data_IF_135355636545
#
_entry.id   IF_135355636545
#
_cell.length_a   1.000
_cell.length_b   1.000
_cell.length_c   1.000
_cell.angle_alpha   90.00
_cell.angle_beta   90.00
_cell.angle_gamma   90.00
#
_symmetry.space_group_name_H-M   'P 1'
#
loop_
_entity.id
_entity.type
_entity.pdbx_description
1 polymer ?
#
# COMPACT_ATOMS: atom_id res chain seq x y z
N UNK A 1 -3.77 2.04 22.39
CA UNK A 1 -3.93 3.43 22.93
C UNK A 1 -4.89 3.93 21.92
N UNK A 2 -5.98 4.91 22.86
CA UNK A 2 -6.94 5.36 21.70
C UNK A 2 -6.54 6.99 20.80
N UNK A 3 -7.44 7.25 20.06
CA UNK A 3 -7.01 9.10 20.28
C UNK A 3 -7.38 9.90 21.19
N UNK A 4 -7.08 11.00 21.61
CA UNK A 4 -6.84 11.50 22.85
C UNK A 4 -6.50 13.26 22.31
N UNK A 5 -6.94 13.94 23.14
CA UNK A 5 -6.28 15.38 23.26
C UNK A 5 -5.41 15.15 23.97
N UNK A 6 -3.88 15.92 23.03
CA UNK A 6 -2.73 16.24 23.80
C UNK A 6 -2.41 17.74 23.87
N UNK A 7 -1.65 18.20 24.83
CA UNK A 7 -1.03 19.31 25.23
C UNK A 7 0.03 19.66 25.19
N UNK A 8 1.00 18.97 25.05
CA UNK A 8 2.54 19.31 24.92
C UNK A 8 3.09 18.50 23.40
N UNK A 9 4.38 19.34 23.00
CA UNK A 9 5.03 18.31 22.00
C UNK A 9 5.36 17.04 22.03
N UNK A 10 5.67 16.44 23.41
CA UNK A 10 6.35 15.66 23.97
C UNK A 10 4.85 14.64 23.94
N UNK A 11 3.97 14.82 24.42
CA UNK A 11 2.69 13.84 24.17
C UNK A 11 2.46 13.34 22.96
N UNK A 12 2.26 14.81 21.95
CA UNK A 12 1.86 14.59 20.51
C UNK A 12 3.20 13.45 20.04
N UNK A 13 4.38 13.74 20.00
CA UNK A 13 5.25 12.80 19.46
C UNK A 13 5.11 11.67 19.99
N UNK A 14 5.10 10.93 21.37
CA UNK A 14 4.70 10.19 21.51
C UNK A 14 3.12 9.13 21.31
N UNK A 15 1.93 10.06 21.07
CA UNK A 15 0.96 9.44 20.53
C UNK A 15 1.28 9.12 19.37
N UNK A 16 2.07 10.08 18.17
CA UNK A 16 2.31 9.55 16.89
C UNK A 16 3.64 8.49 16.96
N UNK A 17 3.83 8.27 18.06
CA UNK A 17 5.04 6.84 17.61
C UNK A 17 4.19 5.80 17.93
N UNK A 18 3.33 5.69 19.40
CA UNK A 18 2.48 4.70 19.36
C UNK A 18 1.57 4.38 18.08
N UNK A 19 1.23 5.37 17.28
CA UNK A 19 0.52 4.85 16.09
C UNK A 19 1.29 4.31 14.97
N UNK A 20 2.77 5.11 14.90
CA UNK A 20 3.89 4.88 13.39
C UNK A 20 3.91 3.65 14.06
N UNK A 21 4.58 3.30 15.34
CA UNK A 21 5.14 1.58 15.13
C UNK A 21 4.41 0.42 14.73
N UNK A 22 2.99 0.57 15.77
CA UNK A 22 2.24 -0.86 14.95
C UNK A 22 1.77 -0.99 13.76
N UNK A 23 1.83 0.89 12.83
CA UNK A 23 1.63 0.34 11.31
C UNK A 23 2.53 -0.02 10.89
N UNK A 24 4.06 0.39 10.88
CA UNK A 24 5.05 -0.16 10.31
C UNK A 24 5.41 -1.91 10.26
N UNK A 25 4.28 -2.52 11.72
CA UNK A 25 5.10 -3.47 11.48
C UNK A 25 4.12 -4.51 10.87
N UNK A 26 2.91 -3.91 10.61
CA UNK A 26 1.86 -4.18 9.85
C UNK A 26 2.31 -4.12 8.72
N UNK A 27 2.67 -3.41 8.29
CA UNK A 27 3.25 -3.27 6.61
C UNK A 27 4.15 -4.01 6.19
N UNK A 28 5.17 -4.65 7.21
CA UNK A 28 6.17 -5.40 6.88
C UNK A 28 5.48 -7.09 7.22
N UNK A 29 4.23 -7.23 7.80
CA UNK A 29 4.15 -8.63 8.03
C UNK A 29 2.93 -8.53 6.92
N UNK A 30 2.46 -7.24 5.77
CA UNK A 30 1.85 -7.59 4.67
C UNK A 30 3.07 -8.10 3.55
N UNK A 31 3.65 -7.42 3.97
CA UNK A 31 5.12 -7.42 2.42
C UNK A 31 5.65 -8.83 2.54
N UNK A 32 5.97 -9.53 3.91
CA UNK A 32 6.53 -10.49 4.29
C UNK A 32 5.55 -11.50 3.67
N UNK A 33 4.55 -11.20 4.34
CA UNK A 33 3.07 -12.75 3.58
C UNK A 33 3.34 -12.99 2.29
N UNK A 34 3.54 -11.80 1.36
CA UNK A 34 3.85 -12.31 -0.39
C UNK A 34 4.54 -12.61 -0.19
N UNK A 35 6.14 -12.26 0.36
CA UNK A 35 7.18 -12.63 0.00
C UNK A 35 7.59 -14.27 0.21
N UNK A 36 6.72 -14.87 1.29
CA UNK A 36 7.17 -16.08 1.92
C UNK A 36 6.93 -16.70 0.50
N UNK A 37 5.13 -16.03 0.27
CA UNK A 37 4.52 -17.27 -0.68
C UNK A 37 4.79 -17.25 -2.22
N UNK A 38 5.83 -16.52 -2.53
CA UNK A 38 6.64 -16.46 -4.07
C UNK A 38 7.76 -17.21 -3.88
N UNK A 39 8.22 -16.74 -2.72
CA UNK A 39 9.66 -17.51 -2.17
C UNK A 39 8.97 -19.42 -2.09
N UNK A 40 8.12 -19.64 -1.32
CA UNK A 40 7.97 -21.36 -1.31
C UNK A 40 7.13 -21.63 -2.68
N UNK A 41 6.11 -20.98 -3.50
CA UNK A 41 6.49 -21.38 -4.88
C UNK A 41 7.26 -21.75 -5.71
N UNK A 42 8.52 -20.79 -5.84
CA UNK A 42 9.63 -21.12 -6.08
C UNK A 42 10.28 -22.13 -6.07
N UNK A 43 10.83 -22.69 -4.66
CA UNK A 43 10.80 -23.87 -3.89
C UNK A 43 10.28 -24.93 -4.51
N UNK A 44 9.29 -24.98 -4.51
CA UNK A 44 7.93 -26.02 -5.55
C UNK A 44 8.73 -26.05 -6.99
N UNK A 45 8.05 -25.16 -7.60
CA UNK A 45 8.00 -25.41 -9.19
C UNK A 45 8.53 -24.12 -10.11
N UNK A 46 9.24 -24.01 -10.69
CA UNK A 46 9.49 -22.57 -11.57
C UNK A 46 8.51 -22.18 -12.53
N UNK A 47 7.71 -23.18 -12.75
CA UNK A 47 6.32 -23.02 -13.88
C UNK A 47 5.54 -22.69 -12.65
N UNK A 48 4.76 -23.29 -11.51
CA UNK A 48 4.35 -22.63 -11.12
C UNK A 48 4.36 -21.46 -10.37
N UNK A 49 5.41 -21.06 -9.80
CA UNK A 49 6.12 -19.61 -9.61
C UNK A 49 5.81 -18.93 -10.75
N UNK A 50 6.06 -19.18 -12.03
CA UNK A 50 5.53 -18.18 -13.28
C UNK A 50 4.02 -17.97 -12.98
N UNK A 51 3.22 -18.85 -12.94
CA UNK A 51 1.91 -18.59 -12.80
C UNK A 51 0.89 -18.03 -12.16
N UNK A 52 1.92 -18.15 -10.76
CA UNK A 52 1.54 -17.44 -9.53
C UNK A 52 1.88 -16.32 -9.32
N UNK A 53 3.11 -15.82 -9.97
CA UNK A 53 3.85 -14.29 -9.78
C UNK A 53 2.40 -13.64 -10.58
N UNK A 54 2.42 -14.14 -11.93
CA UNK A 54 1.60 -13.55 -12.76
C UNK A 54 0.31 -13.24 -12.44
N UNK A 55 -0.46 -14.22 -11.80
CA UNK A 55 -1.74 -13.70 -11.02
C UNK A 55 -1.48 -12.98 -10.21
N UNK A 56 -0.34 -12.67 -9.35
CA UNK A 56 -0.64 -11.99 -8.46
C UNK A 56 -0.49 -9.97 -8.81
N UNK A 57 0.37 -9.76 -9.63
CA UNK A 57 0.85 -8.84 -10.59
C UNK A 57 -0.48 -8.65 -10.83
N UNK A 58 -1.54 -9.35 -11.75
CA UNK A 58 -2.98 -8.57 -12.51
C UNK A 58 -3.93 -8.24 -11.46
N UNK A 59 -3.98 -9.62 -10.87
CA UNK A 59 -5.36 -8.54 -9.49
C UNK A 59 -4.71 -7.05 -8.75
N UNK A 60 -3.31 -7.52 -8.21
CA UNK A 60 -2.52 -6.03 -7.55
C UNK A 60 -2.83 -5.01 -8.09
N UNK A 61 -3.22 -4.57 -9.23
CA UNK A 61 -3.41 -3.28 -9.95
C UNK A 61 -4.52 -2.74 -9.59
N UNK A 62 -5.85 -3.53 -10.16
CA UNK A 62 -6.89 -3.56 -9.11
C UNK A 62 -7.10 -3.19 -7.61
N UNK A 63 -6.43 -4.15 -7.31
CA UNK A 63 -5.90 -4.51 -5.53
C UNK A 63 -5.99 -2.70 -4.93
N UNK A 64 -4.91 -2.33 -5.77
CA UNK A 64 -4.27 -0.99 -5.10
C UNK A 64 -5.13 0.30 -5.74
N UNK A 65 -5.88 0.27 -6.62
CA UNK A 65 -7.01 1.42 -6.76
C UNK A 65 -8.30 1.24 -5.90
N UNK A 66 -8.70 0.24 -5.26
CA UNK A 66 -9.62 -0.49 -4.45
C UNK A 66 -9.41 0.03 -3.22
N UNK A 67 -8.28 -0.46 -2.64
CA UNK A 67 -7.38 -0.20 -1.38
C UNK A 67 -7.63 1.11 -1.27
N UNK A 68 -7.18 1.89 -2.01
CA UNK A 68 -6.89 3.58 -1.79
C UNK A 68 -8.02 4.46 -1.65
N UNK A 69 -9.25 3.46 -2.76
CA UNK A 69 -10.48 4.05 -2.65
C UNK A 69 -11.14 4.32 -1.11
N UNK A 70 -10.97 2.53 -0.54
CA UNK A 70 -11.73 2.43 0.75
C UNK A 70 -10.85 3.01 1.75
N UNK A 71 -9.40 3.48 1.89
CA UNK A 71 -8.89 4.24 2.47
C UNK A 71 -9.23 5.55 3.09
N UNK A 72 -10.09 6.28 1.57
CA UNK A 72 -11.01 7.62 2.08
C UNK A 72 -11.58 7.56 3.42
N UNK A 73 -12.37 6.26 4.16
CA UNK A 73 -13.03 6.34 5.14
C UNK A 73 -12.39 6.80 6.35
N UNK A 74 -10.87 6.62 6.35
CA UNK A 74 -9.92 6.98 7.33
C UNK A 74 -9.97 8.69 7.78
N UNK A 75 -9.76 9.53 7.31
CA UNK A 75 -10.10 10.94 7.18
C UNK A 75 -11.48 11.44 7.48
N UNK A 76 -12.18 10.76 7.25
CA UNK A 76 -13.48 11.05 7.51
C UNK A 76 -13.99 10.57 8.81
N UNK A 77 -13.86 9.21 9.09
CA UNK A 77 -14.09 8.46 10.72
C UNK A 77 -13.31 9.32 11.30
N UNK A 78 -11.76 9.61 11.43
CA UNK A 78 -11.08 10.69 12.36
C UNK A 78 -11.56 11.86 12.69
N UNK A 79 -12.15 12.66 11.24
CA UNK A 79 -12.77 13.86 11.91
C UNK A 79 -14.48 14.07 12.71
N UNK A 80 -14.57 12.88 12.25
CA UNK A 80 -16.01 12.82 13.43
C UNK A 80 -15.80 12.39 14.59
N UNK A 81 -14.95 11.35 15.02
CA UNK A 81 -14.57 11.22 16.06
C UNK A 81 -13.17 12.63 16.86
N UNK A 82 -12.79 13.19 16.31
CA UNK A 82 -12.35 14.97 16.46
C UNK A 82 -13.37 15.79 17.41
N UNK A 83 -14.38 15.62 16.78
CA UNK A 83 -15.59 16.56 16.24
C UNK A 83 -16.81 15.87 17.31
N UNK A 84 -16.58 14.64 17.66
CA UNK A 84 -17.40 14.13 18.77
C UNK A 84 -18.58 13.90 18.75
N UNK A 85 -18.91 13.47 16.66
CA UNK A 85 -19.77 13.03 16.00
C UNK A 85 -19.99 11.21 15.93
N UNK A 86 -20.06 10.98 16.16
CA UNK A 86 -19.43 9.75 16.80
C UNK A 86 -21.06 8.55 15.86
N UNK A 87 -22.72 9.35 15.81
CA UNK A 87 -23.29 8.79 15.64
C UNK A 87 -23.52 8.30 13.72
N UNK A 88 -22.62 9.21 13.07
CA UNK A 88 -22.35 8.54 12.25
C UNK A 88 -21.27 7.60 11.47
N UNK A 89 -20.61 6.93 12.67
CA UNK A 89 -19.77 6.08 12.04
C UNK A 89 -20.05 5.19 11.97
N UNK A 90 -21.28 4.84 12.28
CA UNK A 90 -22.01 3.53 11.98
C UNK A 90 -22.28 3.67 10.62
N UNK A 91 -22.59 4.22 10.48
CA UNK A 91 -23.43 4.64 8.83
C UNK A 91 -22.32 4.87 7.95
N UNK A 92 -20.92 5.34 8.30
CA UNK A 92 -19.69 5.47 7.47
C UNK A 92 -19.80 4.05 7.25
N UNK A 93 -18.97 3.19 8.14
CA UNK A 93 -18.82 1.98 8.39
C UNK A 93 -19.67 1.04 7.28
N UNK A 94 -20.50 0.85 7.46
CA UNK A 94 -21.44 0.35 6.31
C UNK A 94 -21.35 0.54 5.15
N UNK A 95 -21.47 1.95 4.89
CA UNK A 95 -21.29 2.22 3.49
C UNK A 95 -19.90 2.07 3.15
N UNK A 96 -18.66 1.57 3.73
CA UNK A 96 -17.43 1.29 2.88
C UNK A 96 -17.72 -0.32 3.02
N UNK A 97 -18.50 -1.11 3.87
CA UNK A 97 -18.60 -2.22 3.48
C UNK A 97 -19.57 -2.66 2.03
N UNK A 98 -20.28 -1.54 1.72
CA UNK A 98 -21.07 -1.47 0.41
C UNK A 98 -20.22 -1.51 -0.86
N UNK A 99 -19.41 -0.59 -0.83
CA UNK A 99 -18.03 -0.14 -1.56
C UNK A 99 -17.31 -0.74 -1.40
N UNK A 100 -16.75 -1.44 -0.73
CA UNK A 100 -16.05 -2.73 -0.94
C UNK A 100 -16.48 -3.90 -1.64
N UNK A 101 -17.83 -4.13 -1.46
CA UNK A 101 -18.63 -5.37 -2.19
C UNK A 101 -18.67 -4.86 -3.76
N UNK A 102 -18.66 -3.54 -3.64
CA UNK A 102 -18.90 -3.12 -5.39
C UNK A 102 -17.91 -3.15 -6.21
N UNK A 103 -16.91 -2.89 -5.14
CA UNK A 103 -15.22 -2.83 -5.94
C UNK A 103 -15.19 -4.51 -5.89
N UNK A 104 -15.19 -5.38 -4.77
CA UNK A 104 -15.02 -7.00 -5.29
C UNK A 104 -15.85 -7.81 -6.20
N UNK A 105 -16.93 -7.51 -6.99
CA UNK A 105 -18.00 -7.86 -7.81
C UNK A 105 -17.04 -6.75 -9.08
N UNK A 106 -16.68 -5.56 -9.34
CA UNK A 106 -16.46 -5.51 -10.65
C UNK A 106 -14.86 -6.38 -10.91
N UNK A 107 -14.21 -6.12 -9.92
CA UNK A 107 -12.58 -6.72 -10.01
C UNK A 107 -12.95 -8.39 -10.72
N UNK A 108 -14.28 -9.01 -9.83
CA UNK A 108 -14.78 -10.30 -9.92
C UNK A 108 -15.02 -10.31 -11.51
N UNK A 109 -15.58 -10.12 -11.70
CA UNK A 109 -16.20 -9.43 -13.21
C UNK A 109 -15.29 -9.60 -14.37
N UNK A 110 -14.44 -8.13 -13.90
CA UNK A 110 -13.20 -8.35 -14.69
C UNK A 110 -12.48 -9.62 -14.89
N UNK A 111 -12.10 -9.92 -13.88
CA UNK A 111 -11.25 -11.24 -13.97
C UNK A 111 -12.26 -12.34 -14.50
N UNK A 112 -13.57 -12.34 -14.22
CA UNK A 112 -14.31 -13.86 -15.48
C UNK A 112 -14.02 -13.19 -16.77
N UNK A 113 -14.46 -12.25 -17.26
CA UNK A 113 -14.75 -11.80 -18.50
C UNK A 113 -13.38 -11.45 -19.51
N UNK A 114 -12.24 -11.41 -18.64
CA UNK A 114 -11.06 -10.55 -18.85
C UNK A 114 -9.45 -11.63 -18.91
N UNK A 115 -9.43 -12.29 -18.11
CA UNK A 115 -8.40 -13.16 -17.73
C UNK A 115 -7.41 -14.21 -18.74
N UNK A 116 -8.84 -14.92 -19.44
CA UNK A 116 -8.38 -15.58 -20.36
C UNK A 116 -8.23 -15.11 -21.80
N UNK A 117 -8.73 -14.21 -22.57
CA UNK A 117 -8.32 -13.30 -23.21
C UNK A 117 -6.81 -12.57 -23.33
N UNK A 118 -6.90 -12.24 -22.28
CA UNK A 118 -5.14 -11.57 -21.60
C UNK A 118 -4.26 -12.57 -21.33
N UNK A 119 -4.14 -13.83 -20.71
CA UNK A 119 -3.20 -14.58 -20.98
C UNK A 119 -2.90 -15.12 -22.38
N UNK A 120 -3.82 -15.52 -23.23
CA UNK A 120 -3.31 -15.37 -24.50
C UNK A 120 -2.94 -14.55 -25.14
N UNK A 121 -2.56 -12.96 -24.67
CA UNK A 121 -1.29 -12.07 -25.28
C UNK A 121 -0.22 -12.34 -24.39
N UNK A 122 -0.02 -12.65 -23.26
CA UNK A 122 0.79 -12.40 -22.78
C UNK A 122 2.04 -13.38 -23.09
N UNK A 123 1.70 -14.95 -23.78
CA UNK A 123 2.59 -15.81 -24.34
C UNK A 123 3.16 -16.61 -23.11
N UNK A 124 2.31 -16.71 -22.03
CA UNK A 124 2.52 -17.83 -21.20
C UNK A 124 2.56 -19.20 -21.45
N UNK A 125 3.66 -19.93 -20.94
CA UNK A 125 3.49 -21.35 -21.02
C UNK A 125 1.96 -22.00 -20.67
N UNK A 126 1.57 -22.83 -21.45
CA UNK A 126 0.20 -23.20 -21.84
C UNK A 126 0.15 -23.85 -19.74
N UNK A 127 0.93 -24.52 -19.25
CA UNK A 127 0.94 -25.39 -18.22
C UNK A 127 1.11 -23.93 -16.87
N UNK A 128 1.89 -23.02 -17.08
CA UNK A 128 1.75 -21.66 -16.17
C UNK A 128 0.56 -20.70 -16.13
N UNK A 129 0.07 -20.91 -17.40
CA UNK A 129 -1.56 -20.21 -17.76
C UNK A 129 -2.59 -20.45 -16.91
N UNK A 130 -2.44 -22.02 -16.74
CA UNK A 130 -3.49 -23.08 -16.11
C UNK A 130 -3.25 -22.71 -14.41
N UNK A 131 -1.50 -22.81 -13.74
CA UNK A 131 -1.42 -22.03 -12.77
C UNK A 131 -1.91 -21.05 -12.30
N UNK A 132 -1.53 -20.27 -13.39
CA UNK A 132 -2.10 -18.55 -13.15
C UNK A 132 -3.70 -18.45 -12.50
N UNK A 133 -4.45 -19.38 -13.71
CA UNK A 133 -6.40 -19.01 -13.60
C UNK A 133 -6.60 -19.75 -12.48
N UNK A 134 -5.94 -21.07 -11.92
CA UNK A 134 -6.29 -22.27 -10.49
C UNK A 134 -6.09 -21.19 -9.44
N UNK A 135 -4.78 -20.37 -9.61
CA UNK A 135 -4.75 -19.64 -8.40
C UNK A 135 -5.50 -18.05 -8.06
N UNK A 136 -5.77 -17.53 -9.49
CA UNK A 136 -6.74 -16.65 -8.88
C UNK A 136 -8.24 -17.20 -8.77
N UNK A 137 -8.64 -18.12 -8.87
CA UNK A 137 -10.28 -18.83 -8.56
C UNK A 137 -9.69 -18.45 -6.97
N UNK A 138 -8.92 -19.75 -6.71
CA UNK A 138 -8.57 -20.28 -5.54
C UNK A 138 -8.49 -18.63 -4.61
N UNK A 139 -7.78 -17.42 -5.11
CA UNK A 139 -7.59 -16.45 -4.30
C UNK A 139 -9.10 -15.58 -4.53
N UNK A 140 -10.20 -15.91 -5.42
CA UNK A 140 -11.20 -14.94 -5.12
C UNK A 140 -12.21 -15.36 -4.16
N UNK A 141 -11.87 -16.74 -3.67
CA UNK A 141 -12.98 -17.11 -2.35
C UNK A 141 -12.59 -16.36 -1.10
N UNK A 142 -11.10 -15.27 -1.45
CA UNK A 142 -10.69 -14.12 0.11
C UNK A 142 -11.11 -12.71 -0.63
N UNK A 143 -10.85 -12.64 -2.30
CA UNK A 143 -11.77 -10.82 -2.47
C UNK A 143 -12.48 -10.45 -1.67
N UNK A 144 -13.32 -11.02 -1.60
CA UNK A 144 -14.65 -10.10 -0.30
C UNK A 144 -13.91 -9.74 1.18
N UNK A 145 -13.72 -10.64 1.48
CA UNK A 145 -12.62 -10.45 3.17
C UNK A 145 -11.79 -9.79 2.85
N UNK A 146 -10.85 -9.50 2.32
CA UNK A 146 -9.78 -8.93 1.09
C UNK A 146 -10.21 -7.05 1.27
N UNK A 147 -11.39 -7.00 0.81
CA UNK A 147 -12.05 -5.62 0.63
C UNK A 147 -12.70 -5.19 1.57
N UNK A 148 -13.36 -5.98 2.46
CA UNK A 148 -14.41 -5.74 3.80
C UNK A 148 -13.20 -4.95 4.85
N UNK A 149 -12.36 -6.01 4.89
CA UNK A 149 -10.66 -5.90 5.71
C UNK A 149 -10.32 -4.70 5.80
N UNK A 150 -10.28 -4.39 5.08
CA UNK A 150 -9.78 -2.28 4.56
C UNK A 150 -10.87 -1.48 5.52
N UNK A 151 -11.88 -1.81 5.19
CA UNK A 151 -12.89 -0.70 6.01
C UNK A 151 -13.00 -0.90 7.67
N UNK A 152 -12.82 -2.54 8.19
CA UNK A 152 -12.55 -2.53 9.23
C UNK A 152 -11.62 -2.14 9.88
N UNK A 153 -10.67 -2.49 9.24
CA UNK A 153 -9.06 -2.03 9.41
C UNK A 153 -8.80 -0.33 9.64
N UNK A 154 -9.44 0.12 8.59
CA UNK A 154 -9.76 1.99 8.82
C UNK A 154 -10.30 2.04 9.73
N UNK A 155 -11.60 1.65 10.23
CA UNK A 155 -12.06 1.94 11.01
C UNK A 155 -11.66 1.77 12.33
N UNK A 156 -10.71 0.64 13.13
CA UNK A 156 -10.13 0.58 14.00
C UNK A 156 -9.27 1.43 13.97
N UNK A 157 -8.41 1.81 13.03
CA UNK A 157 -6.95 2.89 12.93
C UNK A 157 -6.91 3.66 13.35
N UNK A 158 -7.86 4.33 12.91
CA UNK A 158 -9.26 5.70 12.93
C UNK A 158 -9.05 6.16 14.37
N UNK A 159 -9.41 5.17 14.90
CA UNK A 159 -9.52 5.33 16.45
C UNK A 159 -8.63 5.15 17.55
N UNK A 160 -7.44 5.11 16.67
CA UNK A 160 -5.73 4.81 17.20
C UNK A 160 -5.57 3.81 18.04
N UNK A 161 -6.72 2.39 17.52
CA UNK A 161 -6.10 0.84 18.08
C UNK A 161 -4.74 0.53 16.96
N UNK A 162 -3.93 0.99 16.84
CA UNK A 162 -3.29 0.36 15.30
C UNK A 162 -2.49 -0.67 15.78
N UNK A 163 -2.19 -1.00 17.42
CA UNK A 163 -1.84 -2.23 17.85
C UNK A 163 -2.55 -3.05 17.72
N UNK A 164 -3.89 -3.31 18.23
CA UNK A 164 -4.93 -4.51 17.33
C UNK A 164 -4.54 -4.75 15.98
N UNK A 165 -4.75 -3.80 15.22
CA UNK A 165 -4.35 -4.24 13.84
C UNK A 165 -2.99 -4.86 13.87
N UNK A 166 -2.01 -4.28 14.21
CA UNK A 166 -0.95 -4.86 14.32
C UNK A 166 -0.45 -6.79 14.34
N UNK A 167 -1.60 -6.58 15.84
CA UNK A 167 -1.56 -8.09 16.74
C UNK A 167 -2.71 -8.83 15.24
N UNK A 168 -3.33 -8.73 14.78
CA UNK A 168 -4.27 -9.40 13.55
C UNK A 168 -3.41 -9.31 12.93
N UNK A 169 -3.33 -8.61 11.71
CA UNK A 169 -2.36 -8.71 10.81
C UNK A 169 -1.04 -9.92 10.80
N UNK A 170 -0.19 -9.60 12.12
CA UNK A 170 0.51 -10.53 12.11
C UNK A 170 0.20 -11.73 12.78
N UNK A 171 -0.85 -12.34 13.51
CA UNK A 171 -1.58 -13.22 13.67
C UNK A 171 -1.94 -13.94 11.71
N UNK A 172 -2.66 -13.21 10.98
CA UNK A 172 -2.69 -13.40 10.04
C UNK A 172 -1.43 -13.81 8.91
N UNK A 173 -0.66 -13.19 9.05
CA UNK A 173 0.90 -13.54 8.21
C UNK A 173 1.45 -14.99 8.50
N UNK A 174 1.65 -15.13 10.11
CA UNK A 174 1.52 -16.95 10.53
C UNK A 174 0.92 -17.62 10.03
N UNK A 175 -0.92 -17.57 10.04
CA UNK A 175 -1.37 -18.30 9.70
C UNK A 175 -1.36 -18.73 7.84
N UNK A 176 -1.03 -17.77 7.28
CA UNK A 176 -0.52 -17.35 5.73
C UNK A 176 0.59 -18.10 5.41
N UNK A 177 1.94 -17.92 6.45
CA UNK A 177 2.84 -18.97 6.12
C UNK A 177 2.52 -20.22 6.34
N UNK A 178 1.92 -20.76 7.15
CA UNK A 178 1.37 -21.93 7.66
C UNK A 178 0.75 -22.59 6.88
N UNK A 179 -0.16 -22.18 6.42
CA UNK A 179 -1.38 -22.59 4.96
C UNK A 179 -0.69 -22.65 3.91
N UNK A 180 0.56 -21.79 3.62
CA UNK A 180 1.17 -21.64 2.15
C UNK A 180 2.09 -23.16 1.95
N UNK A 181 2.98 -23.07 3.11
CA UNK A 181 3.29 -24.54 3.47
C UNK A 181 2.81 -25.66 3.41
N UNK A 182 1.75 -25.80 4.32
CA UNK A 182 1.30 -26.73 4.25
C UNK A 182 0.35 -27.08 3.21
N UNK A 183 -0.24 -26.07 2.00
CA UNK A 183 -0.77 -26.73 1.15
C UNK A 183 -0.25 -26.69 -0.36
N UNK A 184 1.30 -25.88 -0.36
CA UNK A 184 1.99 -26.27 -1.52
C UNK A 184 2.98 -27.50 -1.36
N UNK A 185 2.84 -28.06 -0.30
CA UNK A 185 4.14 -29.45 -0.08
C UNK A 185 2.90 -30.26 0.18
N UNK A 186 1.70 -30.39 0.80
CA UNK A 186 0.96 -31.01 1.05
C UNK A 186 1.59 -31.91 2.49
N UNK A 187 2.13 -30.89 3.59
CA UNK A 187 1.81 -31.17 4.76
C UNK A 187 1.22 -31.14 6.02
N UNK A 188 0.97 -31.31 6.89
CA UNK A 188 -0.06 -31.82 7.84
C UNK A 188 -1.45 -31.69 7.33
N UNK A 189 -1.29 -33.40 7.06
CA UNK A 189 -2.64 -33.86 5.93
C UNK A 189 -3.63 -33.22 5.05
N UNK A 190 -2.29 -31.84 4.87
CA UNK A 190 -3.38 -30.87 3.60
C UNK A 190 -3.20 -32.00 2.59
N UNK A 191 -3.79 -31.56 0.92
CA UNK A 191 -3.58 -32.23 -0.32
C UNK A 191 -2.32 -31.32 -0.63
N UNK A 192 -1.18 -31.49 -1.20
CA UNK A 192 -0.38 -30.82 -2.10
C UNK A 192 -1.05 -30.50 -3.41
N UNK A 193 -0.82 -29.25 -3.36
CA UNK A 193 -1.55 -28.58 -4.78
C UNK A 193 -0.67 -27.70 -5.52
N UNK A 194 0.59 -27.47 -5.02
CA UNK A 194 1.38 -26.51 -5.43
C UNK A 194 1.25 -25.25 -5.17
N UNK A 195 1.58 -24.54 -5.93
CA UNK A 195 1.51 -22.51 -6.26
C UNK A 195 -0.08 -22.51 -6.08
N UNK A 196 -1.03 -23.45 -6.67
CA UNK A 196 -2.37 -22.71 -6.88
C UNK A 196 -2.44 -23.10 -4.64
N UNK A 197 -1.58 -23.44 -3.58
CA UNK A 197 -1.96 -23.51 -2.12
C UNK A 197 -1.59 -22.02 -1.90
N UNK A 198 -0.81 -21.24 -2.35
CA UNK A 198 -0.56 -19.61 -2.49
C UNK A 198 -1.67 -18.77 -2.28
N UNK A 199 -2.78 -19.09 -3.20
CA UNK A 199 -4.49 -18.86 -3.32
C UNK A 199 -4.96 -18.91 -2.39
N UNK A 200 -5.04 -20.14 -2.01
CA UNK A 200 -5.91 -20.61 -1.15
C UNK A 200 -5.11 -19.67 0.66
N UNK A 201 -4.19 -19.90 0.55
CA UNK A 201 -3.20 -19.44 1.76
C UNK A 201 -3.55 -17.84 1.96
N UNK A 202 -3.39 -17.16 0.95
CA UNK A 202 -4.18 -16.03 0.75
C UNK A 202 -5.45 -15.35 1.05
N UNK A 203 -6.30 -16.27 0.83
CA UNK A 203 -7.93 -16.38 1.03
C UNK A 203 -8.06 -16.38 2.51
N UNK A 204 -7.26 -17.73 3.06
CA UNK A 204 -7.38 -18.18 4.59
C UNK A 204 -7.05 -17.02 5.63
N UNK A 205 -5.99 -16.56 5.06
CA UNK A 205 -5.62 -15.20 6.00
C UNK A 205 -6.40 -13.62 5.22
N UNK A 206 -7.01 -13.73 4.83
CA UNK A 206 -8.05 -13.01 4.30
C UNK A 206 -9.57 -12.69 5.16
N UNK A 207 -9.78 -14.13 4.92
CA UNK A 207 -10.81 -14.83 6.03
C UNK A 207 -10.27 -14.41 7.79
N UNK A 208 -9.44 -14.58 8.15
CA UNK A 208 -8.53 -14.66 9.41
C UNK A 208 -8.82 -13.19 9.70
N UNK A 209 -8.42 -12.30 8.96
CA UNK A 209 -8.12 -10.90 9.27
C UNK A 209 -9.53 -10.29 9.21
N UNK A 210 -10.32 -10.62 8.65
CA UNK A 210 -12.27 -10.63 8.44
C UNK A 210 -12.70 -11.08 9.88
N UNK A 211 -12.39 -12.22 10.19
CA UNK A 211 -12.90 -12.62 11.66
C UNK A 211 -12.30 -11.92 12.81
N UNK A 212 -11.11 -11.86 13.18
CA UNK A 212 -10.15 -11.32 14.28
C UNK A 212 -10.61 -9.43 13.79
N UNK A 213 -10.85 -8.85 12.78
CA UNK A 213 -11.11 -7.16 13.07
C UNK A 213 -12.81 -7.02 13.23
N UNK A 214 -13.58 -8.25 13.02
CA UNK A 214 -15.16 -8.02 13.69
C UNK A 214 -15.36 -8.53 14.90
N UNK A 215 -14.36 -9.48 15.72
CA UNK A 215 -14.41 -9.79 16.97
C UNK A 215 -13.88 -8.47 17.93
N UNK A 216 -12.46 -7.51 17.00
CA UNK A 216 -12.44 -6.32 17.77
C UNK A 216 -13.50 -5.25 18.04
N UNK A 217 -13.95 -4.86 16.59
CA UNK A 217 -15.04 -4.16 16.74
C UNK A 217 -16.45 -4.53 17.44
N UNK A 218 -16.75 -5.74 18.03
CA UNK A 218 -18.05 -6.57 18.65
C UNK A 218 -17.10 -6.42 20.02
N UNK A 219 -16.42 -6.28 20.38
CA UNK A 219 -16.02 -6.60 22.12
C UNK A 219 -14.88 -5.31 22.03
N UNK A 220 -14.22 -4.77 21.77
CA UNK A 220 -13.79 -3.61 21.95
C UNK A 220 -14.56 -2.68 22.88
N UNK A 221 -14.21 -1.70 23.84
CA UNK A 221 -15.28 -1.23 24.47
C UNK A 221 -15.55 0.34 23.40
N UNK A 222 -14.64 1.06 23.23
CA UNK A 222 -14.87 2.22 22.31
C UNK A 222 -15.30 1.76 20.96
N UNK A 223 -15.38 0.59 20.56
CA UNK A 223 -15.79 0.12 19.46
C UNK A 223 -17.44 -0.14 19.56
N UNK A 224 -18.03 -0.88 20.45
CA UNK A 224 -19.03 -1.85 20.87
C UNK A 224 -20.41 -1.31 21.13
N UNK A 225 -20.10 0.18 21.68
CA UNK A 225 -21.52 1.34 21.39
C UNK A 225 -21.63 1.77 20.19
N UNK A 226 -21.01 1.36 19.27
CA UNK A 226 -21.72 2.15 17.65
C UNK A 226 -22.51 1.00 17.33
N UNK A 227 -22.53 -0.62 18.03
CA UNK A 227 -23.99 -1.57 18.14
C UNK A 227 -23.96 -2.04 16.45
N UNK A 228 -22.29 -1.87 15.65
CA UNK A 228 -22.22 -1.85 13.96
C UNK A 228 -23.07 -3.37 13.41
N UNK A 229 -22.88 -4.63 14.39
CA UNK A 229 -23.63 -5.53 13.36
C UNK A 229 -24.63 -5.65 14.02
N UNK A 230 -25.65 -5.03 14.97
CA UNK A 230 -26.55 -5.00 15.59
C UNK A 230 -27.98 -3.87 14.95
N UNK A 231 -27.29 -3.25 14.71
CA UNK A 231 -28.15 -1.57 14.34
C UNK A 231 -27.67 -1.43 12.26
N UNK A 232 -27.98 -2.20 11.61
CA UNK A 232 -27.34 -2.70 10.29
C UNK A 232 -28.09 -0.99 9.32
N UNK A 233 -27.67 -0.55 8.93
CA UNK A 233 -27.83 0.65 7.94
C UNK A 233 -27.88 0.47 7.02
N UNK A 234 -29.00 0.49 6.03
CA UNK A 234 -28.81 -0.01 4.82
C UNK A 234 -28.02 1.00 3.94
N UNK A 235 -27.70 0.74 2.43
CA UNK A 235 -27.35 1.68 1.59
C UNK A 235 -27.63 3.18 1.45
N UNK A 236 -26.82 4.32 1.65
CA UNK A 236 -27.14 5.55 1.10
C UNK A 236 -26.52 6.43 0.61
N UNK A 237 -26.91 6.34 -0.72
CA UNK A 237 -26.44 7.34 -1.45
C UNK A 237 -25.43 8.55 -1.37
N UNK A 238 -26.25 9.14 -0.71
CA UNK A 238 -25.37 10.77 0.19
C UNK A 238 -23.81 10.44 0.82
N UNK A 239 -24.01 9.46 1.29
CA UNK A 239 -23.15 8.59 2.15
C UNK A 239 -22.29 8.15 1.55
N UNK A 240 -22.46 6.97 0.37
CA UNK A 240 -21.86 6.25 -0.18
C UNK A 240 -20.73 7.08 -1.48
N UNK A 241 -21.63 8.18 -1.89
CA UNK A 241 -21.27 9.18 -2.82
C UNK A 241 -20.10 10.28 -1.98
N UNK A 242 -20.07 10.89 -0.92
CA UNK A 242 -19.36 11.26 0.21
C UNK A 242 -17.83 10.64 0.28
N UNK A 243 -18.16 9.23 0.75
CA UNK A 243 -17.05 8.44 0.61
C UNK A 243 -15.97 8.40 -0.65
N UNK A 244 -16.67 7.83 -1.42
CA UNK A 244 -16.39 7.63 -2.59
C UNK A 244 -15.18 9.35 -3.68
N UNK A 245 -16.25 10.47 -2.97
CA UNK A 245 -15.53 11.78 -3.44
C UNK A 245 -14.18 12.06 -2.95
N UNK A 246 -13.74 11.21 -1.64
CA UNK A 246 -12.73 11.46 -0.61
C UNK A 246 -11.64 9.77 -1.55
N UNK A 247 -12.41 9.14 -1.32
CA UNK A 247 -11.68 7.69 -1.99
C UNK A 247 -10.99 7.44 -3.21
N UNK A 248 -11.78 8.02 -4.28
CA UNK A 248 -11.49 7.72 -5.64
C UNK A 248 -10.48 8.36 -5.85
N UNK A 249 -10.51 9.50 -5.41
CA UNK A 249 -9.41 10.44 -6.07
C UNK A 249 -7.96 10.19 -4.80
N UNK A 250 -7.91 9.39 -3.63
CA UNK A 250 -6.45 8.51 -3.48
C UNK A 250 -6.28 6.98 -3.66
N UNK A 251 -7.45 6.60 -4.56
CA UNK A 251 -7.27 5.35 -5.15
C UNK A 251 -6.51 5.44 -6.28
N UNK A 252 -6.94 6.70 -7.17
CA UNK A 252 -6.47 6.99 -7.82
C UNK A 252 -5.15 7.66 -8.33
N UNK A 253 -4.80 8.36 -7.16
CA UNK A 253 -3.05 8.75 -7.22
C UNK A 253 -2.49 7.54 -6.51
N UNK A 254 -2.57 6.50 -5.73
CA UNK A 254 -2.06 5.69 -5.53
C UNK A 254 -1.59 4.79 -7.10
N UNK A 255 -2.94 4.40 -7.39
CA UNK A 255 -3.01 3.74 -8.73
C UNK A 255 -2.04 4.43 -10.14
N UNK A 256 -1.67 5.25 -9.73
CA UNK A 256 -1.22 6.47 -10.73
C UNK A 256 0.22 6.11 -10.60
N UNK A 257 0.99 6.22 -9.02
CA UNK A 257 2.03 6.07 -8.83
C UNK A 257 2.58 4.96 -8.68
N UNK A 258 1.81 3.39 -8.48
CA UNK A 258 2.04 2.29 -8.79
C UNK A 258 2.43 1.75 -10.21
N UNK A 259 1.23 2.98 -11.17
CA UNK A 259 1.37 2.29 -12.74
C UNK A 259 2.58 2.73 -13.45
N UNK A 260 3.40 3.47 -12.76
CA UNK A 260 4.49 4.25 -13.27
C UNK A 260 5.77 3.09 -13.43
N UNK A 261 5.86 2.41 -12.13
CA UNK A 261 6.80 1.63 -11.88
C UNK A 261 6.79 0.69 -12.57
N UNK A 262 5.54 -0.03 -12.92
CA UNK A 262 5.02 -0.93 -14.21
C UNK A 262 6.06 -0.72 -15.73
N UNK A 263 5.85 1.04 -16.16
CA UNK A 263 6.12 1.15 -17.25
C UNK A 263 7.26 1.68 -17.04
N UNK A 264 8.04 1.91 -16.19
CA UNK A 264 9.39 1.75 -15.59
C UNK A 264 9.67 0.46 -16.60
N UNK A 265 9.45 -0.79 -15.64
CA UNK A 265 9.89 -2.07 -15.84
C UNK A 265 10.03 -2.13 -17.32
N UNK A 266 8.72 -2.04 -18.29
CA UNK A 266 8.67 -2.24 -19.37
C UNK A 266 9.91 -1.71 -20.41
N UNK A 267 9.76 -0.51 -20.12
CA UNK A 267 11.01 0.41 -20.60
C UNK A 267 12.65 -0.28 -20.46
N UNK A 268 12.57 -0.48 -19.60
CA UNK A 268 13.95 -1.63 -19.35
C UNK A 268 14.57 -3.20 -19.74
N UNK A 269 13.06 -3.22 -20.64
CA UNK A 269 13.14 -4.62 -21.19
C UNK A 269 14.23 -4.43 -22.72
N UNK A 270 13.99 -3.48 -23.48
CA UNK A 270 14.54 -2.89 -24.52
C UNK A 270 16.45 -3.18 -24.11
N UNK A 271 16.58 -2.75 -22.87
CA UNK A 271 18.02 -2.86 -22.24
C UNK A 271 18.36 -4.39 -22.38
N UNK A 272 17.88 -5.13 -22.35
CA UNK A 272 18.20 -6.76 -22.00
C UNK A 272 17.37 -7.87 -20.42
N UNK A 273 18.14 -8.23 -20.67
CA UNK A 273 17.81 -9.38 -19.40
C UNK A 273 18.35 -8.76 -17.63
N UNK A 274 19.93 -8.18 -17.93
CA UNK A 274 20.57 -8.44 -17.13
C UNK A 274 19.77 -6.69 -16.34
N UNK A 275 19.27 -6.05 -17.20
CA UNK A 275 19.33 -4.64 -17.37
C UNK A 275 17.63 -4.64 -16.16
N UNK A 276 17.02 -5.58 -16.79
CA UNK A 276 15.55 -5.65 -15.97
C UNK A 276 15.76 -6.53 -14.53
N UNK A 277 16.62 -7.71 -15.01
CA UNK A 277 16.97 -8.32 -13.39
C UNK A 277 17.38 -6.88 -12.45
N UNK A 278 18.71 -6.31 -12.98
CA UNK A 278 18.64 -5.07 -12.05
C UNK A 278 17.87 -4.52 -11.74
N UNK A 279 16.98 -3.68 -12.39
CA UNK A 279 16.56 -2.99 -12.58
C UNK A 279 14.93 -3.21 -11.44
N UNK A 280 14.40 -4.82 -11.62
CA UNK A 280 13.58 -4.74 -10.17
C UNK A 280 14.24 -5.37 -8.76
N UNK A 281 15.62 -6.01 -8.93
CA UNK A 281 16.02 -6.16 -7.25
C UNK A 281 15.90 -4.81 -6.87
N UNK A 282 16.19 -3.67 -7.60
CA UNK A 282 16.38 -2.53 -6.67
C UNK A 282 14.95 -1.53 -6.15
N UNK A 283 14.22 -2.15 -7.14
CA UNK A 283 12.39 -1.70 -6.89
C UNK A 283 12.24 -2.28 -5.64
N UNK A 284 12.69 -3.71 -6.21
CA UNK A 284 12.08 -4.78 -4.30
C UNK A 284 12.91 -4.54 -3.12
N UNK A 285 14.16 -3.81 -3.17
CA UNK A 285 14.68 -3.32 -2.13
C UNK A 285 14.00 -1.90 -2.02
N UNK A 286 13.73 -1.04 -2.63
CA UNK A 286 13.25 0.53 -2.31
C UNK A 286 11.83 0.44 -1.68
N UNK A 287 11.20 -0.98 -2.05
CA UNK A 287 9.58 -1.43 -1.61
C UNK A 287 9.65 -1.71 -0.65
N UNK A 288 10.74 -2.28 0.69
CA UNK A 288 10.65 -2.75 1.77
C UNK A 288 11.14 -1.46 2.78
N UNK A 289 11.85 -0.37 2.33
CA UNK A 289 11.83 0.65 2.75
C UNK A 289 10.32 1.61 2.80
N UNK A 290 10.14 1.46 1.81
CA UNK A 290 8.37 1.95 1.57
C UNK A 290 7.46 2.16 2.32
N UNK A 291 7.98 0.94 3.15
CA UNK A 291 6.81 1.25 4.21
C UNK A 291 7.22 1.36 5.66
N UNK A 292 8.43 2.27 5.84
CA UNK A 292 8.27 3.35 6.51
C UNK A 292 7.56 4.52 6.82
N UNK A 293 7.89 5.28 5.38
CA UNK A 293 7.26 6.58 4.65
C UNK A 293 5.51 6.58 4.52
N UNK A 294 5.05 5.74 4.41
CA UNK A 294 3.81 4.91 4.23
C UNK A 294 2.90 4.87 5.46
N UNK A 295 4.23 4.16 6.82
CA UNK A 295 3.11 3.98 8.26
C UNK A 295 3.37 5.55 8.51
N UNK A 296 4.49 6.83 8.16
CA UNK A 296 3.92 7.73 8.90
C UNK A 296 2.70 8.98 8.14
N UNK A 297 2.69 8.07 6.67
CA UNK A 297 1.67 8.88 6.20
C UNK A 297 0.43 8.65 6.66
N UNK A 298 0.02 6.99 6.86
CA UNK A 298 -1.11 6.73 7.71
C UNK A 298 -1.74 6.91 9.11
N UNK A 299 -0.23 7.15 10.04
CA UNK A 299 -0.52 7.95 10.92
C UNK A 299 -0.71 9.42 11.14
N UNK A 300 -0.40 9.87 10.07
CA UNK A 300 -0.45 11.69 10.14
C UNK A 300 -1.86 11.79 9.48
N UNK A 301 -2.35 11.16 8.49
CA UNK A 301 -3.59 11.05 7.90
C UNK A 301 -4.75 10.82 9.55
N UNK A 302 -4.34 10.07 10.42
CA UNK A 302 -5.20 9.98 11.52
C UNK A 302 -5.35 10.77 12.54
N UNK A 303 -4.20 10.94 13.10
CA UNK A 303 -3.52 12.72 13.74
C UNK A 303 -3.77 13.81 13.70
N UNK A 304 -3.51 14.12 12.51
CA UNK A 304 -4.03 15.41 11.79
C UNK A 304 -5.43 15.30 11.46
N UNK A 305 -6.36 14.65 10.88
CA UNK A 305 -7.80 14.82 10.90
C UNK A 305 -8.74 14.41 11.80
N UNK A 306 -8.11 14.43 13.07
CA UNK A 306 -8.83 14.17 14.34
C UNK A 306 -8.65 15.75 14.72
N UNK A 307 -7.31 16.33 14.78
CA UNK A 307 -7.26 17.64 15.25
C UNK A 307 -8.09 18.56 14.14
N UNK A 308 -8.08 18.26 13.15
CA UNK A 308 -8.88 19.46 12.10
C UNK A 308 -10.68 18.99 12.39
N UNK A 309 -10.88 17.82 13.22
CA UNK A 309 -12.09 17.46 13.19
C UNK A 309 -12.28 17.86 14.77
N UNK A 310 -11.72 18.45 15.50
CA UNK A 310 -11.79 18.89 16.81
C UNK A 310 -11.84 20.47 16.30
N UNK A 311 -11.55 21.04 15.46
CA UNK A 311 -11.43 22.27 15.27
C UNK A 311 -9.85 23.20 16.13
N UNK A 312 -9.01 22.14 16.54
CA UNK A 312 -7.54 22.43 16.50
C UNK A 312 -6.82 22.55 15.75
N UNK A 313 -6.83 23.54 15.05
CA UNK A 313 -6.16 23.54 13.56
C UNK A 313 -4.66 23.90 14.09
N UNK A 314 -4.31 24.60 14.73
CA UNK A 314 -2.88 24.30 15.62
C UNK A 314 -2.18 23.41 16.17
N UNK A 315 -3.07 22.62 16.93
CA UNK A 315 -2.84 21.21 17.30
C UNK A 315 -2.03 20.26 15.87
N UNK A 316 -3.22 20.13 14.97
CA UNK A 316 -2.85 19.84 13.73
C UNK A 316 -1.63 20.27 12.66
N UNK A 317 -1.23 21.19 12.65
CA UNK A 317 -0.29 21.42 12.40
C UNK A 317 1.15 21.18 12.87
N UNK A 318 1.13 21.27 14.21
CA UNK A 318 1.93 20.86 15.14
C UNK A 318 2.26 19.15 14.29
N UNK A 319 1.41 18.19 14.46
CA UNK A 319 1.35 16.88 14.13
C UNK A 319 1.61 16.98 12.87
N UNK A 320 1.43 17.53 11.61
CA UNK A 320 2.50 17.71 10.28
C UNK A 320 3.72 18.14 10.45
N UNK A 321 4.27 18.90 11.35
CA UNK A 321 5.79 19.07 11.74
C UNK A 321 6.50 17.78 12.19
N UNK A 322 5.55 16.95 12.83
CA UNK A 322 6.22 16.37 13.79
C UNK A 322 6.52 15.02 12.55
N UNK A 323 5.44 14.97 11.33
CA UNK A 323 5.49 13.96 10.45
C UNK A 323 6.52 14.02 9.59
N UNK A 324 7.01 15.33 9.27
CA UNK A 324 7.83 15.74 8.53
C UNK A 324 9.16 15.98 9.02
N UNK A 325 9.43 16.27 10.02
CA UNK A 325 10.58 15.83 10.99
C UNK A 325 10.84 13.91 10.86
N UNK A 326 10.22 13.53 11.36
CA UNK A 326 10.33 12.22 11.68
C UNK A 326 10.80 11.34 9.99
N UNK A 327 9.76 12.28 8.74
CA UNK A 327 10.06 11.37 7.41
C UNK A 327 11.40 11.93 7.11
N UNK A 328 11.98 13.27 7.39
CA UNK A 328 13.70 13.60 6.94
C UNK A 328 14.18 12.69 7.40
N UNK A 329 14.18 12.39 9.05
CA UNK A 329 14.84 11.25 9.85
C UNK A 329 14.98 9.60 9.24
N UNK A 330 13.98 9.54 8.82
CA UNK A 330 13.98 8.31 8.03
C UNK A 330 14.53 8.59 6.92
N UNK A 331 14.15 9.22 5.58
CA UNK A 331 15.02 9.55 4.91
C UNK A 331 16.68 9.91 4.89
N UNK A 332 17.09 10.15 5.74
CA UNK A 332 18.43 10.22 6.15
C UNK A 332 18.98 8.50 6.61
N UNK A 333 18.02 8.07 7.30
CA UNK A 333 18.53 6.72 8.09
C UNK A 333 18.41 5.62 6.43
N UNK A 334 17.41 5.86 5.85
CA UNK A 334 17.45 4.97 4.49
C UNK A 334 18.93 5.47 3.77
N UNK A 335 19.39 6.54 3.36
CA UNK A 335 19.91 7.09 2.65
C UNK A 335 21.77 6.64 3.02
N UNK A 336 21.96 6.79 4.59
CA UNK A 336 23.05 5.89 5.11
C UNK A 336 23.53 4.88 5.41
N UNK A 337 22.38 4.00 5.67
CA UNK A 337 21.98 2.49 5.56
C UNK A 337 22.29 1.83 4.35
N UNK A 338 21.84 2.35 3.27
CA UNK A 338 21.75 2.20 1.87
C UNK A 338 23.32 2.08 1.24
N UNK A 339 23.79 3.30 1.20
CA UNK A 339 25.08 3.80 1.30
C UNK A 339 26.76 2.90 1.95
N UNK A 340 26.17 2.64 3.00
CA UNK A 340 27.43 2.18 3.69
C UNK A 340 27.14 0.55 3.89
N UNK A 341 26.38 0.31 3.46
CA UNK A 341 26.13 -1.33 2.86
C UNK A 341 25.55 -1.54 1.55
N UNK A 342 26.02 -1.47 0.32
CA UNK A 342 25.54 -0.72 -1.23
C UNK A 342 26.43 -2.63 -1.83
N UNK A 343 27.38 -2.73 -1.68
CA UNK A 343 28.32 -3.92 -1.55
C UNK A 343 27.05 -5.54 -1.26
N UNK A 344 27.01 -4.97 0.19
CA UNK A 344 26.12 -6.22 0.64
C UNK A 344 24.78 -6.59 -0.18
N UNK A 345 24.17 -5.89 -0.38
CA UNK A 345 22.70 -5.56 -0.38
C UNK A 345 22.46 -6.20 -1.98
N UNK A 346 23.69 -5.60 -2.89
CA UNK A 346 24.17 -6.23 -4.38
C UNK A 346 24.29 -7.74 -4.15
N UNK A 347 25.25 -7.88 -3.41
CA UNK A 347 25.40 -9.53 -2.84
C UNK A 347 24.23 -10.29 -2.84
N UNK A 348 23.43 -9.67 -2.25
CA UNK A 348 22.72 -10.50 -1.66
C UNK A 348 20.91 -10.97 -2.73
N UNK A 349 21.21 -10.06 -3.58
CA UNK A 349 20.40 -10.26 -5.49
C UNK A 349 20.72 -11.08 -6.46
N UNK A 350 22.68 -10.62 -6.14
CA UNK A 350 22.77 -11.91 -7.35
C UNK A 350 24.53 -12.48 -7.31
N UNK A 351 24.97 -13.64 -7.87
CA UNK A 351 26.16 -13.86 -7.79
C UNK A 351 26.80 -13.33 -9.74
N UNK A 352 26.11 -12.98 -10.11
CA UNK A 352 26.40 -12.53 -11.70
C UNK A 352 27.02 -11.08 -11.79
N UNK A 353 28.47 -10.81 -11.41
CA UNK A 353 29.04 -9.56 -11.67
C UNK A 353 28.80 -8.63 -12.46
N UNK A 354 28.20 -8.94 -13.83
CA UNK A 354 27.41 -7.94 -14.87
C UNK A 354 25.98 -7.16 -14.24
N UNK A 355 25.00 -8.68 -13.25
CA UNK A 355 23.69 -7.61 -12.60
C UNK A 355 24.55 -7.07 -11.59
N UNK A 356 25.60 -8.04 -10.96
CA UNK A 356 25.69 -6.77 -9.79
C UNK A 356 26.42 -5.80 -10.35
N UNK A 357 27.31 -5.16 -11.11
CA UNK A 357 27.44 -4.02 -11.37
C UNK A 357 26.33 -2.92 -11.65
N UNK A 358 25.39 -3.84 -12.21
CA UNK A 358 23.85 -2.86 -12.73
C UNK A 358 23.45 -2.39 -11.21
N UNK A 359 23.47 -3.11 -10.29
CA UNK A 359 22.45 -3.32 -9.29
C UNK A 359 23.00 -2.13 -8.32
N UNK A 360 24.63 -1.98 -8.27
CA UNK A 360 25.07 -1.09 -7.36
C UNK A 360 25.09 0.19 -8.08
N UNK A 361 25.04 0.43 -9.35
CA UNK A 361 24.98 1.94 -10.29
C UNK A 361 23.23 1.74 -9.63
N UNK A 362 22.40 1.33 -10.23
CA UNK A 362 21.20 1.54 -10.06
C UNK A 362 20.53 2.03 -8.62
N UNK A 363 21.53 0.82 -7.21
CA UNK A 363 21.39 1.64 -6.02
C UNK A 363 21.97 3.33 -5.56
N UNK A 364 22.62 3.40 -6.42
CA UNK A 364 22.62 4.90 -6.52
C UNK A 364 21.53 5.96 -6.59
N UNK A 365 21.12 5.51 -7.76
CA UNK A 365 19.73 6.51 -7.75
C UNK A 365 19.13 5.56 -7.00
N UNK A 366 18.40 4.81 -6.73
CA UNK A 366 17.24 4.07 -5.94
C UNK A 366 17.75 4.37 -4.56
N UNK A 367 18.66 5.12 -3.79
CA UNK A 367 18.96 5.79 -2.83
C UNK A 367 18.33 7.07 -2.48
N UNK A 368 18.61 8.06 -3.74
CA UNK A 368 17.81 9.53 -3.44
C UNK A 368 16.30 9.23 -3.69
N UNK A 369 15.76 8.32 -5.14
CA UNK A 369 14.98 7.93 -5.08
C UNK A 369 14.09 8.01 -3.65
N UNK A 370 14.35 6.76 -2.97
CA UNK A 370 13.93 6.61 -1.80
C UNK A 370 13.66 7.68 -0.91
N UNK A 371 14.72 8.75 -0.87
CA UNK A 371 15.01 9.38 0.31
C UNK A 371 13.99 10.74 0.01
N UNK A 372 13.47 10.99 -1.52
CA UNK A 372 13.05 11.91 -1.57
C UNK A 372 11.20 11.69 -1.27
N UNK A 373 11.03 10.73 -2.12
CA UNK A 373 10.03 10.04 -1.50
C UNK A 373 9.40 9.69 -0.24
N UNK A 374 10.76 9.34 0.30
CA UNK A 374 10.72 9.26 1.96
C UNK A 374 10.01 10.52 2.85
N UNK A 375 10.24 11.45 2.10
CA UNK A 375 9.81 12.89 2.59
C UNK A 375 8.69 13.55 2.05
N UNK A 376 8.34 12.73 0.61
CA UNK A 376 7.14 13.20 -0.03
C UNK A 376 5.73 12.55 0.01
N UNK A 377 6.16 11.13 0.41
CA UNK A 377 4.76 10.56 0.79
C UNK A 377 3.74 11.28 2.44
N UNK A 378 4.68 10.99 3.16
CA UNK A 378 4.11 11.99 4.35
C UNK A 378 3.18 12.96 3.96
N UNK A 379 3.88 13.96 3.32
CA UNK A 379 2.64 15.00 2.87
C UNK A 379 1.95 14.59 1.93
N UNK A 380 1.24 13.77 1.49
CA UNK A 380 0.23 13.10 1.11
C UNK A 380 -0.69 12.64 1.59
N UNK A 381 -0.70 11.77 3.06
CA UNK A 381 -1.28 11.49 4.47
C UNK A 381 -1.83 12.97 4.92
N UNK A 382 -0.91 13.78 4.95
CA UNK A 382 -1.16 14.79 5.50
C UNK A 382 -2.65 15.63 4.87
N UNK A 383 -1.71 15.90 3.62
CA UNK A 383 -3.24 16.31 2.48
C UNK A 383 -4.53 15.27 2.41
N UNK A 384 -4.53 14.17 2.65
CA UNK A 384 -5.33 13.36 3.16
C UNK A 384 -6.55 13.69 4.19
N UNK A 385 -5.84 14.01 5.13
CA UNK A 385 -6.18 14.56 6.79
C UNK A 385 -6.89 15.62 6.08
N UNK A 386 -6.73 16.58 5.38
CA UNK A 386 -7.59 17.84 4.97
C UNK A 386 -8.48 17.77 3.96
N UNK A 387 -8.64 16.46 3.14
CA UNK A 387 -9.50 15.79 2.83
C UNK A 387 -9.08 16.88 0.80
N UNK A 388 -8.30 17.13 0.88
CA UNK A 388 -7.73 17.73 -0.64
C UNK A 388 -7.08 16.95 -1.35
N UNK A 389 -7.97 15.70 -1.87
CA UNK A 389 -7.13 14.36 -2.25
C UNK A 389 -7.32 14.81 -4.01
N UNK A 390 -8.02 15.42 -4.48
CA UNK A 390 -8.56 15.80 -5.57
C UNK A 390 -6.92 16.84 -6.16
N UNK A 391 -6.22 17.49 -5.40
CA UNK A 391 -5.27 18.46 -5.46
C UNK A 391 -3.70 16.97 -5.62
N UNK A 392 -4.16 16.34 -4.34
CA UNK A 392 -3.26 15.14 -4.74
C UNK A 392 -2.85 14.34 -5.98
N UNK A 393 -4.28 13.99 -6.05
CA UNK A 393 -4.53 13.26 -7.64
C UNK A 393 -3.92 14.23 -9.09
N UNK A 394 -4.27 14.93 -8.77
CA UNK A 394 -3.64 15.86 -10.33
C UNK A 394 -1.46 15.90 -9.93
N UNK A 395 -1.88 16.52 -8.77
CA UNK A 395 -0.07 16.05 -8.72
C UNK A 395 0.43 14.79 -9.06
N UNK A 396 -0.47 13.61 -8.63
CA UNK A 396 0.16 12.62 -8.79
C UNK A 396 0.48 12.43 -10.22
N UNK A 397 -0.96 12.87 -11.43
CA UNK A 397 -0.88 12.65 -12.59
C UNK A 397 0.50 13.64 -12.86
N UNK A 398 0.02 14.89 -12.88
CA UNK A 398 1.24 15.37 -13.37
C UNK A 398 2.99 15.20 -13.19
N UNK A 399 3.20 14.68 -11.67
CA UNK A 399 4.51 14.05 -11.39
C UNK A 399 4.76 12.75 -11.92
N UNK A 400 4.17 11.86 -11.86
CA UNK A 400 4.31 10.46 -12.08
C UNK A 400 3.95 10.20 -13.84
N UNK A 401 2.87 10.98 -14.54
CA UNK A 401 2.94 10.63 -15.85
C UNK A 401 3.46 11.95 -16.80
N UNK A 402 3.55 13.08 -16.35
CA UNK A 402 3.64 14.30 -16.72
C UNK A 402 5.35 14.71 -17.25
N UNK A 403 6.13 14.30 -15.84
CA UNK A 403 7.56 14.23 -15.68
C UNK A 403 8.14 12.93 -16.24
N UNK A 404 7.80 11.77 -15.42
CA UNK A 404 8.43 10.91 -15.26
C UNK A 404 8.53 10.08 -16.20
N UNK A 405 7.16 9.73 -17.26
CA UNK A 405 6.75 9.40 -18.57
C UNK A 405 7.65 9.52 -19.42
N UNK A 406 7.63 11.02 -19.97
CA UNK A 406 7.83 12.02 -20.98
C UNK A 406 9.73 11.38 -20.70
N UNK A 407 10.45 12.03 -19.44
CA UNK A 407 11.95 12.58 -19.14
C UNK A 407 12.50 10.89 -19.34
N UNK A 408 11.73 9.45 -18.42
CA UNK A 408 12.39 8.34 -19.04
C UNK A 408 11.98 8.05 -20.38
N UNK A 409 11.11 7.84 -21.13
CA UNK A 409 10.95 7.85 -22.09
C UNK A 409 12.05 8.36 -23.41
N UNK A 410 12.19 9.65 -23.30
CA UNK A 410 13.44 10.66 -23.75
C UNK A 410 14.99 10.25 -23.68
N UNK A 411 15.06 10.15 -22.37
CA UNK A 411 16.84 9.86 -21.76
C UNK A 411 17.24 8.46 -22.37
N UNK A 412 15.78 7.14 -21.86
CA UNK A 412 15.86 6.12 -22.49
C UNK A 412 16.48 5.89 -24.08
N UNK A 413 16.20 6.77 -24.65
CA UNK A 413 16.23 6.33 -26.53
C UNK A 413 17.71 7.61 -26.58
N UNK A 414 18.13 7.82 -25.27
CA UNK A 414 19.50 8.79 -26.20
C UNK A 414 20.69 7.65 -25.31
N UNK A 415 21.56 7.26 -26.45
CA UNK A 415 22.34 6.66 -26.08
C UNK A 415 23.66 6.59 -24.78
N UNK A 416 23.66 8.17 -24.51
CA UNK A 416 24.62 8.34 -23.53
C UNK A 416 23.86 8.41 -21.70
N UNK A 417 22.58 7.88 -21.45
CA UNK A 417 22.17 7.73 -20.61
C UNK A 417 21.20 5.79 -20.39
N UNK A 418 20.73 5.79 -21.54
CA UNK A 418 20.40 4.40 -21.70
C UNK A 418 19.44 3.92 -20.42
N UNK A 419 19.42 3.04 -19.82
CA UNK A 419 18.82 2.04 -18.81
C UNK A 419 18.92 3.38 -17.73
N UNK A 420 19.77 4.49 -17.27
CA UNK A 420 19.97 5.43 -16.72
C UNK A 420 18.86 6.39 -16.33
N UNK A 421 18.39 6.90 -17.96
CA UNK A 421 17.16 7.62 -18.41
C UNK A 421 16.34 7.41 -17.64
N UNK A 422 15.99 6.02 -17.33
CA UNK A 422 14.65 5.97 -16.73
C UNK A 422 14.83 5.99 -15.14
N UNK A 423 16.04 6.08 -14.49
CA UNK A 423 15.97 5.90 -13.14
C UNK A 423 15.82 7.62 -13.04
N UNK A 424 16.35 8.21 -13.78
CA UNK A 424 16.37 9.88 -13.79
C UNK A 424 15.38 10.23 -13.91
N UNK A 425 14.19 9.87 -15.13
CA UNK A 425 12.92 9.83 -14.86
C UNK A 425 12.01 9.39 -13.40
N UNK A 426 12.35 8.69 -13.00
CA UNK A 426 12.04 8.24 -11.52
C UNK A 426 12.26 9.26 -10.60
N UNK A 427 13.51 9.93 -10.89
CA UNK A 427 13.62 11.17 -9.64
C UNK A 427 13.34 12.05 -9.77
N UNK A 428 12.73 12.62 -10.99
CA UNK A 428 12.22 13.68 -11.18
C UNK A 428 10.87 13.43 -10.68
N UNK A 429 10.21 12.43 -11.30
CA UNK A 429 9.19 12.24 -10.56
C UNK A 429 8.95 12.49 -9.47
N UNK A 430 9.48 11.64 -8.29
CA UNK A 430 9.49 12.19 -6.91
C UNK A 430 9.64 13.52 -6.74
N UNK A 431 11.23 14.02 -7.23
CA UNK A 431 11.10 15.38 -6.63
C UNK A 431 10.31 16.58 -7.32
N UNK A 432 9.72 16.30 -8.08
CA UNK A 432 8.48 17.03 -9.01
C UNK A 432 7.34 16.93 -7.96
N UNK A 433 6.72 15.70 -6.93
CA UNK A 433 5.87 15.52 -6.60
C UNK A 433 6.37 15.82 -5.39
N UNK A 434 7.16 15.51 -4.33
CA UNK A 434 7.79 16.45 -3.25
C UNK A 434 7.60 18.21 -3.34
N UNK A 435 7.99 18.61 -3.80
CA UNK A 435 8.19 20.27 -4.37
C UNK A 435 6.37 20.50 -4.14
N UNK A 436 5.65 20.18 -5.09
CA UNK A 436 4.10 20.32 -5.26
C UNK A 436 3.50 19.74 -3.81
N UNK A 437 3.87 18.94 -3.64
CA UNK A 437 2.81 18.24 -1.85
C UNK A 437 3.76 19.65 -1.09
N UNK A 438 4.69 19.68 -1.00
CA UNK A 438 5.25 20.78 -0.07
C UNK A 438 4.60 22.17 -0.25
N UNK A 439 4.72 22.45 -1.13
CA UNK A 439 3.78 24.15 -1.46
C UNK A 439 2.52 23.99 -1.32
N UNK A 440 1.94 22.50 -1.63
CA UNK A 440 0.03 22.21 -1.44
C UNK A 440 -0.24 22.55 -0.32
N UNK A 441 0.72 21.99 0.79
CA UNK A 441 0.32 21.48 2.50
C UNK A 441 0.65 22.82 2.91
N UNK A 442 2.07 23.48 2.88
CA UNK A 442 2.15 24.59 2.74
C UNK A 442 1.24 25.80 2.76
N UNK A 443 0.52 25.70 1.78
CA UNK A 443 -0.45 27.08 1.17
C UNK A 443 -2.07 26.65 1.54
N UNK A 444 -2.64 24.94 1.82
CA UNK A 444 -3.56 25.36 2.90
C UNK A 444 -2.99 25.31 4.77
N UNK A 445 -1.85 25.10 5.08
CA UNK A 445 -2.06 25.46 6.60
C UNK A 445 -1.86 26.82 6.66
N UNK A 446 -1.15 28.04 5.79
CA UNK A 446 -1.37 29.09 5.49
C UNK A 446 -2.97 29.62 5.87
N UNK A 447 -3.49 29.30 5.05
CA UNK A 447 -4.98 29.96 5.03
C UNK A 447 -5.67 29.54 6.15
N UNK A 448 -5.34 28.51 7.03
CA UNK A 448 -5.91 28.08 8.68
C UNK A 448 -5.10 28.85 9.55
N UNK A 449 -4.55 29.91 9.69
CA UNK A 449 -3.78 30.25 10.58
C UNK A 449 -4.07 32.01 10.70
#
# INVERSE_FOLDING_TARGET
VSMYQTYSILQKLWLFIKLFTPMCITQFSLIGGTFIAIFLTGQYSTIDLAGVATGYNLWLLFYIFAQGTLMGITPIISQLLGAKKTDDISMIFHQGLFIGTGLAFIILLIGILGLRPLLTTLNLEPAAAEVCVSYLKAFALGLFPLLWVNTLRNTVDSHGLTHYSMAIVFTSFVINVFLNYALIFGHYGFPEIGGVGAGYGLAGACWTNFILFSLVILLHPKLKGYRIYKDFKGPSFHYIREQLHVGIPIGGSIFLEASIFSIAGLLMVHFGSAVVAAHQSVISFTNVFYCLPLSIAMSSTIAVAYELGAGRKKEAIQYSYIARVMAIIIALLICAFTFTHMDDIADLFTNDDEVYGLIYQFLGYGVFFSAIDAIGTPLQGILRAYKDVKVVLYISLVSYWGVCFPTAYILAKNPNYGPFGVWIGLLASVLAAGILFTWRTWYIQRQQK
#
